data_IF_525007145281
#
_entry.id   IF_525007145281
#
_cell.length_a   1.000
_cell.length_b   1.000
_cell.length_c   1.000
_cell.angle_alpha   90.00
_cell.angle_beta   90.00
_cell.angle_gamma   90.00
#
_symmetry.space_group_name_H-M   'P 1'
#
loop_
_entity.id
_entity.type
_entity.pdbx_description
1 polymer ?
#
# COMPACT_ATOMS: atom_id res chain seq x y z
N UNK A 1 -5.53 -8.72 -8.69
CA UNK A 1 -4.32 -8.66 -7.90
C UNK A 1 -4.66 -7.60 -6.67
N UNK A 2 -4.16 -7.76 -5.58
CA UNK A 2 -4.60 -6.76 -4.27
C UNK A 2 -3.57 -5.55 -5.17
N UNK A 3 -4.53 -4.22 -4.83
CA UNK A 3 -4.11 -3.00 -4.85
C UNK A 3 -3.61 -2.28 -3.53
N UNK A 4 -2.40 -2.64 -3.06
CA UNK A 4 -1.40 -1.88 -1.82
C UNK A 4 -1.25 -0.49 -2.08
N UNK A 5 -1.77 0.14 -0.81
CA UNK A 5 -1.58 1.82 -1.10
C UNK A 5 -0.41 1.74 -0.16
N UNK A 6 0.45 2.82 -0.28
CA UNK A 6 2.07 3.38 -0.33
C UNK A 6 2.02 4.43 -0.20
N UNK A 7 2.76 4.81 1.28
CA UNK A 7 3.22 6.66 1.15
C UNK A 7 4.58 6.58 1.45
N UNK A 8 5.45 7.36 0.73
CA UNK A 8 6.41 8.24 0.98
C UNK A 8 6.89 9.03 1.88
N UNK A 9 7.74 8.95 3.25
CA UNK A 9 7.65 9.01 3.68
C UNK A 9 8.35 10.80 4.14
N UNK A 10 9.26 10.82 2.51
CA UNK A 10 10.03 11.88 2.38
C UNK A 10 8.96 13.26 1.81
N UNK A 11 8.24 12.93 0.86
CA UNK A 11 7.62 13.51 0.17
C UNK A 11 6.39 13.58 0.33
N UNK A 12 5.69 12.57 1.38
CA UNK A 12 4.41 12.64 1.29
C UNK A 12 3.30 11.69 0.56
N UNK A 13 3.88 11.77 -0.34
CA UNK A 13 2.88 11.05 -1.79
C UNK A 13 2.53 9.85 -1.35
N UNK A 14 1.02 9.82 -1.66
CA UNK A 14 0.33 8.54 -1.54
C UNK A 14 0.28 7.63 -2.86
N UNK A 15 0.29 6.66 -3.11
CA UNK A 15 0.54 6.11 -4.66
C UNK A 15 0.07 4.52 -4.38
N UNK A 16 -1.06 4.26 -5.57
CA UNK A 16 -1.11 2.38 -5.70
C UNK A 16 -0.59 1.96 -6.40
N UNK A 17 0.01 0.66 -5.67
CA UNK A 17 0.73 -0.65 -6.15
C UNK A 17 0.29 -1.47 -6.55
N UNK A 18 -0.45 -2.32 -7.65
CA UNK A 18 -0.95 -3.54 -7.91
C UNK A 18 0.08 -4.67 -7.56
N UNK A 19 0.47 -5.26 -6.51
CA UNK A 19 1.38 -6.11 -6.19
C UNK A 19 0.72 -7.52 -6.01
N UNK A 20 1.38 -8.10 -6.21
CA UNK A 20 1.39 -9.54 -5.61
C UNK A 20 1.61 -10.04 -4.48
N UNK A 21 0.96 -10.64 -3.29
CA UNK A 21 1.08 -10.98 -1.99
C UNK A 21 2.25 -11.95 -2.27
N UNK A 22 2.83 -12.60 -3.38
CA UNK A 22 4.08 -12.90 -3.11
C UNK A 22 5.19 -12.12 -3.29
N UNK A 23 4.94 -10.89 -3.69
CA UNK A 23 5.83 -9.63 -3.62
C UNK A 23 5.96 -9.21 -2.55
N UNK A 24 5.08 -9.02 -2.00
CA UNK A 24 5.03 -8.07 -0.13
C UNK A 24 5.98 -8.35 0.39
N UNK A 25 6.74 -9.06 0.32
CA UNK A 25 7.94 -9.28 1.33
C UNK A 25 9.64 -8.82 0.60
N UNK A 26 9.66 -8.96 -0.74
CA UNK A 26 10.78 -8.45 -1.43
C UNK A 26 10.79 -7.50 -2.06
N UNK A 27 9.30 -6.72 -2.50
CA UNK A 27 10.17 -5.67 -3.41
C UNK A 27 10.27 -4.50 -2.23
N UNK A 28 11.18 -3.68 -2.39
CA UNK A 28 11.91 -2.89 -1.86
C UNK A 28 11.12 -1.18 -2.87
N UNK A 29 9.70 -1.24 -2.72
CA UNK A 29 8.73 0.36 -3.33
C UNK A 29 9.97 1.34 -3.46
N UNK A 30 9.93 2.11 -4.41
CA UNK A 30 10.43 3.10 -4.33
C UNK A 30 9.44 4.24 -4.68
N UNK A 31 9.42 5.15 -4.15
CA UNK A 31 8.81 6.75 -4.38
C UNK A 31 8.94 6.99 -6.04
N UNK A 32 7.83 6.94 -6.54
CA UNK A 32 8.15 7.29 -7.92
C UNK A 32 8.27 9.18 -8.25
N UNK A 33 8.08 9.70 -7.18
CA UNK A 33 8.45 11.24 -6.94
C UNK A 33 9.68 11.04 -6.98
N UNK A 34 9.87 11.34 -5.46
CA UNK A 34 11.87 11.03 -4.96
C UNK A 34 13.10 10.56 -5.49
N UNK A 35 12.18 8.70 -5.37
CA UNK A 35 13.05 7.91 -5.73
C UNK A 35 13.60 7.32 -4.44
N UNK A 36 12.90 7.77 -3.18
CA UNK A 36 13.27 7.40 -1.93
C UNK A 36 12.99 5.96 -1.26
N UNK A 37 13.68 4.99 -0.89
CA UNK A 37 13.50 3.58 -0.61
C UNK A 37 12.51 3.93 1.30
N UNK A 38 12.56 5.11 1.53
CA UNK A 38 11.20 5.31 2.35
C UNK A 38 10.39 5.35 2.14
N UNK A 39 9.33 4.59 1.80
CA UNK A 39 7.87 4.00 2.06
C UNK A 39 7.43 3.26 3.00
N UNK A 40 6.42 3.32 3.13
CA UNK A 40 5.66 2.91 4.44
C UNK A 40 3.87 2.09 3.16
N UNK A 41 3.64 0.92 3.42
CA UNK A 41 2.35 0.33 3.31
C UNK A 41 1.35 1.41 4.00
N UNK A 42 0.19 1.92 3.23
CA UNK A 42 -0.92 2.02 3.84
C UNK A 42 -1.50 1.33 4.34
N UNK A 43 -1.99 0.48 5.02
CA UNK A 43 -3.20 -0.49 5.05
C UNK A 43 -4.43 0.13 5.35
N UNK A 44 -5.15 0.06 4.23
CA UNK A 44 -6.63 1.31 4.54
C UNK A 44 -7.17 0.20 5.30
N UNK A 45 -7.96 0.55 6.56
CA UNK A 45 -8.55 -0.01 7.31
C UNK A 45 -9.73 -0.58 6.62
N UNK A 46 -9.70 -1.77 6.02
CA UNK A 46 -10.94 -3.03 5.69
C UNK A 46 -11.77 -2.75 6.97
N UNK A 47 -13.18 -2.24 7.07
CA UNK A 47 -14.02 -2.54 7.60
C UNK A 47 -15.07 -3.64 6.96
N UNK A 48 -15.13 -4.38 7.02
CA UNK A 48 -16.29 -5.78 6.49
C UNK A 48 -17.46 -5.45 7.27
N UNK A 49 -17.96 -4.67 6.31
CA UNK A 49 -19.38 -4.32 6.56
C UNK A 49 -20.58 -6.20 6.38
N UNK A 50 -20.29 -6.43 7.48
CA UNK A 50 -20.80 -7.79 7.88
C UNK A 50 -22.56 -7.72 7.98
N UNK A 51 -23.09 -7.40 6.99
CA UNK A 51 -24.63 -7.34 6.74
C UNK A 51 -25.15 -8.33 7.58
N UNK A 52 -25.33 -7.36 9.18
CA UNK A 52 -26.47 -8.78 10.12
C UNK A 52 -27.24 -9.34 9.33
N UNK A 53 -27.39 -10.91 9.45
CA UNK A 53 -28.46 -11.36 9.55
C UNK A 53 -29.50 -11.55 10.68
N UNK A 54 -30.49 -10.51 10.54
CA UNK A 54 -31.57 -10.93 11.19
C UNK A 54 -32.17 -12.56 11.14
#
# INVERSE_FOLDING_TARGET
MPIYEYRCRRCREVFDLAEHVAEHGKSHPRCPKCNSEEVEPVFTTFYAKTSKKS
#
